data_IF_632607033358
#
_entry.id   IF_632607033358
#
_cell.length_a   1.000
_cell.length_b   1.000
_cell.length_c   1.000
_cell.angle_alpha   90.00
_cell.angle_beta   90.00
_cell.angle_gamma   90.00
#
_symmetry.space_group_name_H-M   'P 1'
#
loop_
_entity.id
_entity.type
_entity.pdbx_description
1 polymer ?
#
# COMPACT_ATOMS: atom_id res chain seq x y z
N UNK A 1 -15.58 38.41 -22.60
CA UNK A 1 -15.23 37.03 -22.49
C UNK A 1 -14.03 36.24 -22.70
N UNK A 2 -13.46 35.40 -21.90
CA UNK A 2 -12.40 34.37 -20.97
C UNK A 2 -11.44 34.05 -20.33
N UNK A 3 -12.84 33.45 -18.99
CA UNK A 3 -12.06 33.30 -18.17
C UNK A 3 -11.36 31.56 -18.30
N UNK A 4 -9.77 31.45 -18.22
CA UNK A 4 -9.58 30.85 -18.61
C UNK A 4 -9.55 30.10 -17.38
N UNK A 5 -9.77 28.75 -16.98
CA UNK A 5 -10.07 28.22 -15.91
C UNK A 5 -9.39 26.99 -15.86
N UNK A 6 -7.49 27.41 -15.63
CA UNK A 6 -6.90 25.93 -15.26
C UNK A 6 -7.50 25.07 -13.88
N UNK A 7 -8.17 24.22 -14.24
CA UNK A 7 -8.06 23.05 -13.12
C UNK A 7 -7.00 22.21 -13.66
N UNK A 8 -6.17 22.62 -13.38
CA UNK A 8 -4.70 21.56 -13.22
C UNK A 8 -4.87 20.41 -12.14
N UNK A 9 -5.32 19.66 -12.89
CA UNK A 9 -5.47 17.86 -12.30
C UNK A 9 -4.22 17.56 -11.78
N UNK A 10 -3.24 18.20 -11.33
CA UNK A 10 -1.71 17.97 -11.01
C UNK A 10 -2.08 16.79 -9.97
N UNK A 11 -2.23 15.79 -10.44
CA UNK A 11 -1.88 14.53 -9.26
C UNK A 11 -0.43 14.48 -9.22
N UNK A 12 -0.14 15.17 -8.09
CA UNK A 12 1.29 14.75 -7.07
C UNK A 12 0.92 13.17 -6.59
N UNK A 13 1.26 12.21 -7.34
CA UNK A 13 0.51 11.10 -6.76
C UNK A 13 2.02 10.04 -6.09
N UNK A 14 2.08 10.77 -5.05
CA UNK A 14 2.17 9.74 -3.94
C UNK A 14 1.65 8.22 -3.86
N UNK A 15 0.50 8.19 -3.50
CA UNK A 15 -0.42 7.29 -3.63
C UNK A 15 -1.37 7.56 -5.12
N UNK A 16 -1.60 6.30 -5.84
CA UNK A 16 -1.99 5.71 -6.85
C UNK A 16 -3.20 4.84 -6.45
N UNK A 17 -4.67 5.45 -6.27
CA UNK A 17 -5.81 3.80 -6.22
C UNK A 17 -5.86 3.28 -7.63
N UNK A 18 -5.68 1.92 -7.42
CA UNK A 18 -5.93 0.85 -8.20
C UNK A 18 -6.70 -0.05 -8.10
N UNK A 19 -7.48 -0.21 -7.33
CA UNK A 19 -8.49 -1.10 -6.62
C UNK A 19 -9.89 -0.63 -5.87
N UNK A 20 -10.99 -1.61 -4.84
CA UNK A 20 -11.61 -1.49 -4.46
C UNK A 20 -11.00 -0.66 -2.80
N UNK A 21 -12.41 0.43 -2.31
CA UNK A 21 -12.23 1.24 -1.54
C UNK A 21 -12.51 0.50 -0.03
N UNK A 22 -11.71 0.36 0.91
CA UNK A 22 -12.10 -0.41 1.92
C UNK A 22 -11.57 0.95 3.37
N UNK A 23 -12.47 -0.16 4.16
CA UNK A 23 -12.26 0.86 5.74
C UNK A 23 -10.55 1.20 6.39
N UNK A 24 -10.32 2.03 6.53
CA UNK A 24 -8.89 2.34 7.18
C UNK A 24 -8.60 1.43 8.34
N UNK A 25 -7.58 0.54 8.77
CA UNK A 25 -6.82 -0.16 9.90
C UNK A 25 -6.88 0.25 11.39
N UNK A 26 -6.59 1.92 11.27
CA UNK A 26 -6.35 2.44 12.19
C UNK A 26 -4.89 3.26 11.26
N UNK A 27 -4.36 3.72 12.58
CA UNK A 27 -2.67 4.52 11.81
C UNK A 27 -1.30 4.12 12.24
N UNK A 28 -1.55 2.49 13.35
CA UNK A 28 -0.60 1.80 14.08
C UNK A 28 -1.66 0.03 13.64
N UNK A 29 -1.87 0.50 12.04
CA UNK A 29 -2.11 -1.25 11.49
C UNK A 29 -1.14 -2.02 11.67
N UNK A 30 -1.10 -3.68 11.64
CA UNK A 30 -0.27 -4.38 11.15
C UNK A 30 -0.23 -4.67 10.19
N UNK A 31 0.62 -4.63 9.09
CA UNK A 31 1.04 -5.11 8.24
C UNK A 31 1.91 -5.85 7.44
N UNK A 32 2.27 -7.24 6.56
CA UNK A 32 3.28 -7.76 6.40
C UNK A 32 4.23 -6.65 4.80
N UNK A 33 5.32 -6.88 5.16
CA UNK A 33 5.97 -6.73 3.66
C UNK A 33 6.45 -8.36 2.86
N UNK A 34 6.25 -8.07 1.69
CA UNK A 34 6.02 -9.66 1.24
C UNK A 34 7.26 -9.42 0.02
N UNK A 35 8.16 -9.72 0.25
CA UNK A 35 9.04 -9.95 -0.83
C UNK A 35 9.17 -11.20 -1.58
N UNK A 36 9.19 -12.47 -1.17
CA UNK A 36 8.02 -13.50 -2.16
C UNK A 36 7.16 -13.82 -2.91
N UNK A 37 7.12 -14.94 -3.70
CA UNK A 37 5.61 -15.26 -4.49
C UNK A 37 4.82 -15.03 -3.15
N UNK A 38 3.41 -14.39 -3.77
CA UNK A 38 2.22 -14.75 -3.07
C UNK A 38 1.41 -16.05 -4.00
N UNK A 39 0.90 -16.41 -2.93
CA UNK A 39 -0.12 -17.94 -3.36
C UNK A 39 -1.17 -17.48 -3.22
N UNK A 40 -1.40 -16.89 -2.39
CA UNK A 40 -2.63 -16.45 -1.88
C UNK A 40 -3.40 -15.74 -2.71
N UNK A 41 -4.77 -15.71 -2.79
CA UNK A 41 -5.63 -14.86 -3.94
C UNK A 41 -5.89 -13.19 -3.16
N UNK A 42 -5.43 -12.19 -3.65
CA UNK A 42 -5.25 -10.82 -3.26
C UNK A 42 -5.42 -9.96 -4.15
N UNK A 43 -6.28 -8.73 -3.82
CA UNK A 43 -6.70 -7.62 -4.50
C UNK A 43 -5.36 -6.66 -4.08
N UNK A 44 -4.78 -5.79 -5.04
CA UNK A 44 -4.24 -4.36 -5.37
C UNK A 44 -5.19 -3.46 -4.64
N UNK A 45 -4.76 -2.55 -4.20
CA UNK A 45 -5.61 -1.71 -3.86
C UNK A 45 -5.36 0.07 -4.43
N UNK A 46 -3.61 0.15 -3.74
CA UNK A 46 -2.89 1.19 -4.50
C UNK A 46 -1.87 0.64 -4.58
N UNK A 47 -0.96 2.02 -4.79
CA UNK A 47 0.44 1.98 -5.31
C UNK A 47 1.08 3.14 -4.74
N UNK A 48 1.89 3.51 -4.01
CA UNK A 48 2.66 4.36 -3.70
C UNK A 48 3.92 4.24 -4.00
N UNK A 49 3.77 5.58 -4.53
CA UNK A 49 5.36 5.87 -5.57
C UNK A 49 6.22 6.39 -4.80
N UNK A 50 7.50 6.13 -3.97
CA UNK A 50 8.12 6.25 -3.38
C UNK A 50 9.24 7.33 -3.75
N UNK A 51 9.43 6.96 -5.24
CA UNK A 51 10.43 7.86 -5.97
C UNK A 51 9.92 9.46 -5.99
N UNK A 52 8.54 9.30 -6.39
CA UNK A 52 7.76 10.95 -6.32
C UNK A 52 7.83 11.61 -4.95
N UNK A 53 8.05 11.33 -4.22
CA UNK A 53 7.99 12.03 -2.99
C UNK A 53 9.71 11.56 -1.67
N UNK A 54 10.43 10.74 -2.14
CA UNK A 54 11.30 10.82 -1.23
C UNK A 54 12.16 12.01 -1.93
N UNK A 55 12.68 13.01 -1.32
CA UNK A 55 13.13 14.24 -1.09
C UNK A 55 14.67 13.76 -0.52
N UNK A 56 15.38 13.09 -1.69
CA UNK A 56 17.09 12.76 -1.10
C UNK A 56 17.47 11.08 -1.11
N UNK A 57 16.38 10.64 -0.33
CA UNK A 57 17.53 8.72 -0.41
C UNK A 57 15.80 7.48 -0.29
N UNK A 58 15.94 6.97 -1.24
CA UNK A 58 14.96 6.03 -1.16
C UNK A 58 15.70 5.27 -0.28
N UNK A 59 14.25 4.49 0.52
CA UNK A 59 14.22 3.26 1.32
C UNK A 59 15.51 2.22 0.78
N UNK A 60 16.36 1.70 1.22
CA UNK A 60 17.06 0.55 0.83
C UNK A 60 17.35 -0.46 2.12
N UNK A 61 16.44 -0.69 3.13
CA UNK A 61 16.19 -1.37 3.88
C UNK A 61 14.47 -1.91 4.69
N UNK A 62 13.85 -3.10 4.91
CA UNK A 62 12.84 -3.09 5.55
C UNK A 62 12.29 -1.88 6.23
N UNK A 63 12.88 -1.01 7.44
CA UNK A 63 12.42 -0.72 8.29
C UNK A 63 12.16 0.73 7.76
N UNK A 64 13.45 1.31 6.98
CA UNK A 64 12.56 2.59 6.09
C UNK A 64 11.51 2.48 4.90
N UNK A 65 11.75 1.15 4.67
CA UNK A 65 10.22 1.45 3.49
C UNK A 65 9.21 1.33 4.38
N UNK A 66 9.28 0.42 5.36
CA UNK A 66 7.98 0.40 5.88
C UNK A 66 7.16 1.76 6.81
N UNK A 67 8.36 2.44 7.43
CA UNK A 67 8.15 4.10 7.98
C UNK A 67 7.42 5.05 6.55
N UNK A 68 7.95 4.62 5.56
CA UNK A 68 7.93 5.48 3.97
C UNK A 68 5.99 4.73 3.86
N UNK A 69 5.71 3.98 3.82
CA UNK A 69 4.11 3.06 3.41
C UNK A 69 3.29 2.95 4.22
N UNK A 70 4.00 2.88 5.55
CA UNK A 70 2.98 2.18 6.60
C UNK A 70 1.70 2.96 6.47
N UNK A 71 1.62 4.85 6.82
CA UNK A 71 0.32 5.37 6.63
C UNK A 71 -0.81 5.23 5.30
N UNK A 72 0.15 4.79 3.96
CA UNK A 72 -0.88 4.73 2.92
C UNK A 72 -1.28 3.29 3.65
N UNK A 73 -0.51 2.25 3.75
CA UNK A 73 -1.30 0.79 4.00
C UNK A 73 -2.38 0.83 4.99
N UNK A 74 -2.37 1.65 5.54
CA UNK A 74 -3.27 1.32 6.70
C UNK A 74 -4.72 2.28 6.99
N UNK A 75 -4.32 3.28 6.10
CA UNK A 75 -5.69 4.34 5.23
C UNK A 75 -6.28 3.59 4.22
N UNK A 76 -5.97 2.70 3.47
CA UNK A 76 -5.76 2.11 2.30
C UNK A 76 -6.82 0.88 2.70
N UNK A 77 -6.89 0.76 3.80
CA UNK A 77 -7.10 -0.64 4.43
C UNK A 77 -6.46 -2.14 4.25
N UNK A 78 -5.10 -2.01 3.55
CA UNK A 78 -4.64 -2.76 3.41
C UNK A 78 -4.05 -3.62 4.15
N UNK A 79 -3.32 -5.22 3.42
CA UNK A 79 -2.86 -6.66 4.60
C UNK A 79 -1.81 -6.59 4.55
N UNK A 80 -0.44 -5.95 3.63
CA UNK A 80 0.06 -6.12 3.08
C UNK A 80 0.68 -5.07 1.68
N UNK A 81 2.10 -5.13 1.82
CA UNK A 81 2.45 -4.48 0.48
C UNK A 81 3.46 -5.57 0.21
N UNK A 82 3.94 -5.09 -1.13
CA UNK A 82 4.96 -5.65 -2.21
C UNK A 82 5.73 -4.49 -2.89
N UNK A 83 6.90 -4.94 -2.38
CA UNK A 83 7.88 -3.70 -2.69
C UNK A 83 8.77 -3.69 -4.22
N UNK A 84 8.73 -3.29 -4.89
CA UNK A 84 9.49 -2.70 -5.86
C UNK A 84 10.69 -1.83 -5.69
N UNK A 85 12.20 -2.73 -5.91
CA UNK A 85 13.49 -2.82 -6.29
C UNK A 85 14.14 -2.35 -7.55
N UNK A 86 14.43 -1.58 -7.82
CA UNK A 86 15.01 -0.83 -8.39
C UNK A 86 16.83 -1.46 -8.98
N UNK A 87 17.56 -1.19 -9.88
CA UNK A 87 19.00 -1.84 -10.00
C UNK A 87 20.11 -1.75 -8.86
N UNK A 88 19.66 -0.72 -7.93
CA UNK A 88 19.99 -0.30 -6.78
C UNK A 88 20.02 -0.89 -5.44
N UNK A 89 19.15 -1.71 -5.93
CA UNK A 89 18.71 -2.67 -4.83
C UNK A 89 17.97 -1.61 -3.73
N UNK A 90 17.13 -0.31 -4.24
CA UNK A 90 16.72 1.13 -3.64
C UNK A 90 14.61 0.38 -4.11
N UNK A 91 14.16 0.73 -3.01
CA UNK A 91 12.51 -0.01 -2.96
C UNK A 91 12.03 1.77 -3.48
N UNK A 92 11.66 1.66 -4.50
CA UNK A 92 10.52 2.54 -5.47
C UNK A 92 9.30 2.72 -5.66
N UNK A 93 8.83 2.02 -5.60
CA UNK A 93 6.92 1.39 -5.39
C UNK A 93 6.50 0.89 -3.71
N UNK A 94 5.72 1.11 -3.69
CA UNK A 94 4.89 -0.21 -2.68
C UNK A 94 3.94 -0.79 -3.21
N UNK A 95 3.53 -1.65 -3.57
CA UNK A 95 2.03 -1.82 -4.29
C UNK A 95 1.28 -2.74 -3.09
N UNK A 96 0.26 -1.98 -2.49
CA UNK A 96 -0.76 -2.26 -1.04
C UNK A 96 -1.29 -3.21 -1.51
N UNK A 97 -1.69 -4.64 -1.02
CA UNK A 97 -3.14 -5.72 -1.15
C UNK A 97 -3.17 -5.91 -0.19
N UNK A 98 -4.57 -6.35 -0.42
CA UNK A 98 -5.81 -6.71 0.77
C UNK A 98 -5.96 -8.20 -0.08
N UNK A 99 -5.32 -9.21 0.97
CA UNK A 99 -6.18 -10.71 0.93
C UNK A 99 -7.69 -10.56 0.63
N UNK A 100 -8.28 -11.57 -0.49
CA UNK A 100 -9.51 -11.40 0.07
C UNK A 100 -9.82 -13.17 0.93
N UNK A 101 -10.45 -12.84 2.17
CA UNK A 101 -10.30 -13.91 3.17
C UNK A 101 -11.31 -15.09 2.90
N UNK A 102 -12.41 -14.85 1.93
CA UNK A 102 -13.47 -15.34 1.34
C UNK A 102 -12.94 -16.76 0.09
N UNK A 103 -11.61 -16.38 -0.62
CA UNK A 103 -10.82 -17.23 -1.58
C UNK A 103 -9.56 -17.37 -0.89
N UNK A 104 -9.19 -17.13 0.60
CA UNK A 104 -7.89 -17.95 1.40
C UNK A 104 -7.95 -18.66 2.54
N UNK A 105 -7.90 -20.01 2.69
CA UNK A 105 -7.98 -20.93 3.02
C UNK A 105 -6.92 -20.47 4.43
N UNK A 106 -5.62 -20.57 4.52
CA UNK A 106 -5.22 -19.80 5.38
C UNK A 106 -5.21 -18.30 5.89
N UNK A 107 -5.57 -17.79 5.61
CA UNK A 107 -6.14 -16.37 6.17
C UNK A 107 -7.14 -16.42 7.67
N UNK A 108 -7.96 -17.17 7.10
CA UNK A 108 -8.76 -17.74 8.31
C UNK A 108 -8.09 -18.38 9.50
N UNK A 109 -6.95 -18.80 9.31
CA UNK A 109 -6.30 -19.61 10.43
C UNK A 109 -5.04 -19.30 11.08
N UNK A 110 -4.16 -18.23 10.65
CA UNK A 110 -3.19 -17.56 10.94
C UNK A 110 -3.57 -16.38 11.66
N UNK A 111 -4.82 -15.86 11.46
CA UNK A 111 -5.00 -14.54 12.53
C UNK A 111 -4.73 -13.36 12.28
N UNK A 112 -4.09 -13.28 10.85
CA UNK A 112 -4.20 -11.75 10.14
C UNK A 112 -5.03 -10.87 10.49
N UNK A 113 -6.84 -11.46 10.48
CA UNK A 113 -7.81 -10.84 10.50
C UNK A 113 -8.63 -10.47 11.63
N UNK A 114 -7.78 -10.86 13.01
CA UNK A 114 -8.30 -10.75 14.21
C UNK A 114 -9.32 -9.86 15.34
N UNK A 115 -9.35 -8.41 14.21
CA UNK A 115 -9.82 -6.90 14.39
C UNK A 115 -10.26 -6.13 13.45
N UNK A 116 -11.29 -6.09 13.16
CA UNK A 116 -12.21 -5.16 12.81
C UNK A 116 -13.53 -6.33 13.00
N UNK A 117 -14.32 -6.60 13.72
CA UNK A 117 -15.82 -6.66 13.72
C UNK A 117 -16.13 -6.48 15.22
N UNK A 118 -15.95 -5.50 15.66
CA UNK A 118 -16.59 -4.28 16.92
C UNK A 118 -16.83 -3.30 16.23
N UNK A 119 -18.58 -2.94 16.20
CA UNK A 119 -19.29 -1.76 16.11
C UNK A 119 -20.15 -0.98 14.97
#
# INVERSE_FOLDING_TARGET
MLALSLLGCGGSGEYLRTGGTYAARGPECDYRVIRNRIVEPYEEVGVVDIEAFAVGQLPNDEDRFRKAVGDHVCKAGGHAVIPSINMHGRWVHGTIIRFRPSECQRCRTEGIMLQADEG
#
